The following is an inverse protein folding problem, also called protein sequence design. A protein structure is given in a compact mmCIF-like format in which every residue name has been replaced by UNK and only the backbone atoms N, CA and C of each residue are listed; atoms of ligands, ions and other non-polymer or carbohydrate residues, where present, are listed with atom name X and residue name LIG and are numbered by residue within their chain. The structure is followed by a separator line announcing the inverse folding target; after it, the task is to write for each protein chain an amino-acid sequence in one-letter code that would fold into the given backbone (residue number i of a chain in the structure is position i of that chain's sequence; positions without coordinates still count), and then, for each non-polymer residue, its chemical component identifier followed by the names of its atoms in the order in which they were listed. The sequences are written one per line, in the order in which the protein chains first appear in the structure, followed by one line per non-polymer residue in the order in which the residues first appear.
data_IF_748401094378
#
_entry.id   IF_748401094378
#
_cell.length_a   1.000
_cell.length_b   1.000
_cell.length_c   1.000
_cell.angle_alpha   90.00
_cell.angle_beta   90.00
_cell.angle_gamma   90.00
#
_symmetry.space_group_name_H-M   'P 1'
#
loop_
_entity.id
_entity.type
_entity.pdbx_description
1 polymer ?
#
# COMPACT_ATOMS: atom_id res chain seq x y z
N UNK A 1 17.96 -8.54 -16.05
CA UNK A 1 19.94 -8.52 -15.13
C UNK A 1 18.97 -7.60 -13.66
N UNK A 2 19.25 -8.26 -12.60
CA UNK A 2 19.04 -7.25 -11.45
C UNK A 2 20.31 -6.14 -11.18
N UNK A 3 19.58 -4.94 -11.36
CA UNK A 3 20.62 -4.11 -10.97
C UNK A 3 21.46 -3.74 -9.47
N UNK A 4 22.55 -3.77 -9.16
CA UNK A 4 22.89 -2.76 -7.57
C UNK A 4 22.16 -2.47 -7.08
N UNK A 5 21.84 -1.88 -5.49
CA UNK A 5 21.20 -1.19 -5.20
C UNK A 5 21.81 0.18 -5.66
N UNK A 6 22.94 -0.02 -6.04
CA UNK A 6 23.76 1.77 -6.21
C UNK A 6 22.79 2.03 -7.79
N UNK A 7 23.12 1.10 -8.88
CA UNK A 7 22.47 1.11 -10.04
C UNK A 7 20.71 1.53 -9.32
N UNK A 8 19.80 1.23 -8.88
CA UNK A 8 18.74 0.84 -8.85
C UNK A 8 18.41 2.71 -7.79
N UNK A 9 19.00 3.24 -7.10
CA UNK A 9 19.20 4.61 -6.51
C UNK A 9 19.70 5.28 -7.74
N UNK A 10 20.08 5.36 -8.93
CA UNK A 10 20.45 6.12 -9.80
C UNK A 10 19.73 6.63 -10.92
N UNK A 11 18.83 5.51 -10.96
CA UNK A 11 17.75 5.52 -11.78
C UNK A 11 16.46 6.08 -10.96
N UNK A 12 16.42 5.70 -9.42
CA UNK A 12 15.54 6.62 -8.86
C UNK A 12 15.63 7.59 -8.83
N UNK A 13 16.87 8.64 -8.17
CA UNK A 13 16.71 9.58 -8.31
C UNK A 13 16.60 10.45 -9.87
N UNK A 14 16.78 10.04 -11.08
CA UNK A 14 16.08 10.25 -12.14
C UNK A 14 14.85 10.66 -12.44
N UNK A 15 14.14 9.27 -11.83
CA UNK A 15 12.28 9.47 -11.74
C UNK A 15 11.96 10.67 -11.13
N UNK A 16 13.06 10.73 -9.64
CA UNK A 16 12.32 12.06 -8.55
C UNK A 16 12.74 13.39 -9.23
N UNK A 17 13.92 13.80 -9.83
CA UNK A 17 14.28 14.83 -10.70
C UNK A 17 13.06 15.19 -11.76
N UNK A 18 12.04 13.81 -12.42
CA UNK A 18 11.44 14.45 -12.96
C UNK A 18 9.92 14.52 -12.48
N UNK A 19 9.32 14.24 -11.44
CA UNK A 19 8.37 14.52 -10.97
C UNK A 19 7.59 15.61 -11.04
N UNK A 20 8.47 16.50 -10.55
CA UNK A 20 7.96 18.05 -10.14
C UNK A 20 6.78 18.88 -11.55
N UNK A 21 7.68 18.17 -12.82
CA UNK A 21 7.47 18.28 -14.05
C UNK A 21 6.31 17.38 -15.47
N UNK A 22 5.95 16.76 -14.25
CA UNK A 22 5.49 14.74 -14.77
C UNK A 22 3.58 15.60 -15.09
N UNK A 23 3.24 15.56 -15.98
CA UNK A 23 2.10 15.29 -16.20
C UNK A 23 1.75 13.80 -16.05
N UNK A 24 0.33 13.75 -15.23
CA UNK A 24 -0.41 12.55 -15.20
C UNK A 24 -1.09 11.96 -16.71
N UNK A 25 -1.74 13.35 -17.08
CA UNK A 25 -2.64 13.41 -18.95
C UNK A 25 -4.25 12.67 -18.29
N UNK A 26 -4.16 12.43 -17.03
CA UNK A 26 -5.27 12.24 -16.83
C UNK A 26 -6.05 12.97 -15.37
N UNK A 27 -7.19 13.48 -15.15
CA UNK A 27 -7.62 13.67 -13.69
C UNK A 27 -6.74 13.20 -12.65
N UNK A 28 -6.76 13.09 -11.38
CA UNK A 28 -5.97 12.29 -9.99
C UNK A 28 -7.03 11.25 -9.68
N UNK A 29 -8.47 11.72 -9.69
CA UNK A 29 -9.58 10.64 -9.31
C UNK A 29 -9.15 10.27 -7.64
N UNK A 30 -10.22 9.07 -7.52
CA UNK A 30 -9.98 8.78 -6.11
C UNK A 30 -8.64 8.23 -5.50
N UNK A 31 -8.41 8.96 -4.33
CA UNK A 31 -7.11 8.51 -3.75
C UNK A 31 -7.43 7.25 -3.06
N UNK A 32 -6.78 6.22 -3.68
CA UNK A 32 -6.44 4.70 -2.83
C UNK A 32 -5.05 4.53 -1.93
N UNK A 33 -5.32 3.74 -0.95
CA UNK A 33 -3.74 2.82 -0.18
C UNK A 33 -4.18 1.71 -0.75
N UNK A 34 -3.29 0.92 -0.73
CA UNK A 34 -3.11 -0.46 -0.91
C UNK A 34 -2.74 -0.85 0.08
N UNK A 35 -3.23 -1.94 0.91
CA UNK A 35 -2.49 -2.77 1.67
C UNK A 35 -2.68 -4.25 1.99
N UNK A 36 -1.77 -5.15 2.26
CA UNK A 36 -1.90 -6.26 2.37
C UNK A 36 -0.31 -7.29 1.74
N UNK A 37 -0.30 -8.20 1.57
CA UNK A 37 0.53 -9.06 1.05
C UNK A 37 1.11 -8.21 -0.35
N UNK A 38 2.65 -9.21 -0.68
CA UNK A 38 2.96 -8.30 -1.92
C UNK A 38 2.50 -7.96 -3.25
N UNK A 39 2.49 -6.87 -3.60
CA UNK A 39 1.77 -6.90 -5.09
C UNK A 39 2.63 -5.80 -6.08
N UNK A 40 3.16 -6.02 -6.83
CA UNK A 40 4.63 -5.37 -7.99
C UNK A 40 3.74 -5.09 -9.14
N UNK A 41 2.60 -5.94 -9.11
CA UNK A 41 1.98 -5.55 -10.84
C UNK A 41 1.43 -4.55 -11.20
N UNK A 42 2.40 -4.24 -12.26
CA UNK A 42 2.21 -2.99 -12.85
C UNK A 42 0.98 -2.57 -13.73
N UNK A 43 0.17 -3.83 -14.37
CA UNK A 43 -1.05 -3.84 -14.52
C UNK A 43 -2.13 -3.69 -14.04
N UNK A 44 -2.14 -4.34 -12.49
CA UNK A 44 -3.18 -3.54 -11.49
C UNK A 44 -3.13 -2.29 -11.12
N UNK A 45 -2.07 -1.78 -11.13
CA UNK A 45 -1.48 0.19 -11.00
C UNK A 45 -2.31 0.61 -11.82
N UNK A 46 -2.02 0.65 -13.42
CA UNK A 46 -2.46 1.21 -14.46
C UNK A 46 -4.02 1.01 -14.25
N UNK A 47 -4.70 -0.58 -14.04
CA UNK A 47 -6.42 -0.62 -13.96
C UNK A 47 -7.05 0.11 -13.01
N UNK A 48 -6.00 0.37 -12.07
CA UNK A 48 -6.96 1.19 -11.16
C UNK A 48 -7.02 2.78 -11.60
N UNK A 49 -5.96 3.25 -11.89
CA UNK A 49 -5.88 4.92 -13.20
C UNK A 49 -6.47 4.66 -14.14
N UNK A 50 -6.59 3.57 -14.65
CA UNK A 50 -7.86 3.86 -15.79
C UNK A 50 -9.39 4.08 -15.41
N UNK A 51 -9.37 3.67 -14.18
CA UNK A 51 -11.22 3.78 -13.80
C UNK A 51 -11.18 4.39 -13.32
N UNK A 52 -10.47 5.79 -12.93
CA UNK A 52 -10.26 6.89 -12.02
C UNK A 52 -10.15 7.12 -10.73
N UNK A 53 -9.22 6.11 -10.23
CA UNK A 53 -8.34 6.09 -8.95
C UNK A 53 -6.82 6.38 -9.28
N UNK A 54 -6.52 6.44 -8.05
CA UNK A 54 -4.77 6.79 -7.98
C UNK A 54 -4.46 6.16 -6.97
N UNK A 55 -3.38 5.28 -6.85
CA UNK A 55 -2.56 4.74 -5.19
C UNK A 55 -1.50 6.07 -5.10
N UNK A 56 -2.05 6.49 -4.18
CA UNK A 56 -1.24 7.54 -3.50
C UNK A 56 -0.07 6.59 -2.19
N UNK A 57 -0.50 5.90 -2.10
CA UNK A 57 0.63 4.84 -0.70
C UNK A 57 0.22 3.51 -0.74
N UNK A 58 1.38 2.75 -0.24
CA UNK A 58 1.09 1.80 0.34
C UNK A 58 1.26 1.39 1.90
N UNK A 59 0.69 -0.09 1.97
CA UNK A 59 1.20 -0.79 3.06
C UNK A 59 1.50 -2.19 3.06
N UNK A 60 2.15 -2.89 1.93
CA UNK A 60 2.70 -4.09 1.02
C UNK A 60 4.24 -4.25 2.09
N UNK A 61 4.42 -5.69 1.65
CA UNK A 61 5.68 -6.26 2.32
C UNK A 61 6.37 -5.83 0.91
N UNK A 62 6.36 -6.06 -0.17
CA UNK A 62 7.65 -4.96 -0.74
C UNK A 62 7.43 -3.89 -1.38
N UNK A 63 7.04 -2.88 -0.80
CA UNK A 63 6.14 -1.27 -1.18
C UNK A 63 7.05 -0.83 0.68
N UNK A 64 6.33 0.46 0.82
CA UNK A 64 6.78 1.13 1.76
C UNK A 64 7.46 0.77 2.91
N UNK A 65 6.58 -0.26 3.24
CA UNK A 65 7.14 -1.31 4.52
C UNK A 65 8.33 -1.36 4.49
N UNK A 66 9.20 -1.61 3.53
CA UNK A 66 10.28 -2.27 3.05
C UNK A 66 11.11 -0.59 3.54
N UNK A 67 11.74 0.30 3.44
CA UNK A 67 11.93 1.54 3.43
C UNK A 67 11.47 2.63 4.30
N UNK A 68 10.46 2.49 5.11
CA UNK A 68 10.55 3.32 6.07
C UNK A 68 11.10 3.85 7.05
N UNK A 69 11.72 2.99 8.04
CA UNK A 69 13.10 3.80 8.42
C UNK A 69 14.29 3.05 8.43
N UNK A 70 15.48 4.20 8.17
CA UNK A 70 16.46 4.06 7.94
C UNK A 70 17.79 3.50 9.40
N UNK A 71 18.74 2.66 9.12
CA UNK A 71 19.44 2.11 10.01
C UNK A 71 20.19 3.03 10.66
N UNK A 72 20.68 2.86 12.12
CA UNK A 72 21.72 4.17 12.85
C UNK A 72 22.92 3.58 12.32
N UNK A 73 23.62 4.78 11.70
CA UNK A 73 24.56 4.85 11.30
C UNK A 73 25.79 4.77 11.66
N UNK A 74 25.54 5.23 13.18
CA UNK A 74 26.43 5.32 14.24
C UNK A 74 26.93 4.66 15.24
N UNK A 75 25.71 3.65 15.19
CA UNK A 75 25.92 2.18 16.69
C UNK A 75 26.89 1.15 15.80
N UNK A 76 26.99 0.24 16.51
CA UNK A 76 27.43 -1.12 16.02
C UNK A 76 26.59 -1.74 14.83
N UNK A 77 27.52 -1.82 13.60
CA UNK A 77 26.23 -2.31 12.35
C UNK A 77 25.50 -3.17 12.75
N UNK A 78 26.03 -4.83 13.12
CA UNK A 78 25.20 -5.22 13.69
C UNK A 78 24.03 -5.60 14.18
N UNK A 79 24.18 -4.57 15.53
CA UNK A 79 23.13 -4.32 16.25
C UNK A 79 22.09 -3.16 15.50
N UNK A 80 22.62 -2.03 15.02
CA UNK A 80 21.73 -1.25 13.79
C UNK A 80 20.88 -2.04 12.93
N UNK A 81 21.34 -2.90 12.05
CA UNK A 81 20.88 -3.91 11.23
C UNK A 81 19.91 -4.67 12.34
N UNK A 82 19.93 -5.11 13.17
CA UNK A 82 18.86 -5.69 14.03
C UNK A 82 17.65 -5.01 14.41
N UNK A 83 17.79 -4.02 14.80
CA UNK A 83 17.09 -2.83 15.59
C UNK A 83 16.46 -2.56 14.56
N UNK A 84 16.35 -2.16 13.09
CA UNK A 84 16.17 -1.69 12.22
C UNK A 84 15.08 -2.84 11.61
N UNK A 85 15.55 -4.06 11.95
CA UNK A 85 14.61 -4.99 11.16
C UNK A 85 13.74 -5.18 12.39
N UNK A 86 13.40 -4.81 13.51
CA UNK A 86 12.53 -5.36 14.46
C UNK A 86 11.87 -3.90 14.59
N UNK A 87 12.44 -2.39 14.33
CA UNK A 87 11.55 -1.55 14.65
C UNK A 87 11.05 -1.07 13.30
N UNK A 88 10.93 -1.62 12.16
CA UNK A 88 10.41 -1.73 10.91
C UNK A 88 8.74 -1.80 11.39
N UNK A 89 7.75 -1.16 10.15
CA UNK A 89 6.18 -1.27 10.47
C UNK A 89 6.32 -2.54 10.33
N UNK A 90 5.61 -3.19 11.30
CA UNK A 90 5.05 -4.31 11.45
C UNK A 90 4.51 -5.21 10.25
N UNK A 91 4.50 -7.02 10.19
CA UNK A 91 4.14 -7.97 9.34
C UNK A 91 3.13 -8.31 10.12
N UNK A 92 1.90 -8.27 10.01
CA UNK A 92 0.59 -9.52 11.21
C UNK A 92 1.59 -10.36 11.79
N UNK A 93 2.46 -11.11 10.99
CA UNK A 93 3.05 -12.02 11.55
C UNK A 93 3.71 -11.84 12.38
N UNK A 94 4.44 -10.34 13.02
CA UNK A 94 5.46 -9.94 14.08
C UNK A 94 4.57 -8.68 14.80
N UNK A 95 3.21 -8.40 14.52
CA UNK A 95 2.29 -7.35 15.31
C UNK A 95 1.31 -7.93 16.51
N UNK A 96 1.34 -9.46 16.73
CA UNK A 96 0.58 -10.19 17.57
C UNK A 96 1.31 -10.28 18.93
N UNK A 97 0.65 -9.81 19.98
CA UNK A 97 -1.13 -9.64 20.44
C UNK A 97 -1.25 -7.39 19.97
N UNK A 98 -0.05 -7.32 19.96
CA UNK A 98 -0.42 -5.91 20.36
C UNK A 98 -0.73 -5.17 19.35
N UNK A 99 -1.04 -5.50 18.10
CA UNK A 99 -1.90 -5.28 16.60
C UNK A 99 -1.59 -3.49 16.52
N UNK A 100 -0.03 -2.84 16.95
CA UNK A 100 0.52 -1.43 16.50
C UNK A 100 0.53 -0.95 15.06
N UNK A 101 0.06 -1.95 14.46
CA UNK A 101 0.37 -1.83 12.66
C UNK A 101 -1.26 -0.79 12.39
N UNK A 102 -2.04 -0.93 13.13
CA UNK A 102 -3.75 -0.30 12.67
C UNK A 102 -3.32 1.33 12.91
N UNK A 103 -3.19 1.50 13.91
CA UNK A 103 -2.62 3.32 13.89
C UNK A 103 -1.76 3.64 12.88
N UNK A 104 -0.54 2.91 12.32
CA UNK A 104 0.33 3.14 11.84
C UNK A 104 -0.35 3.04 10.05
N UNK A 105 -1.24 2.08 9.86
CA UNK A 105 -1.89 2.19 8.61
C UNK A 105 -3.14 3.38 8.35
N UNK A 106 -3.50 3.65 9.68
CA UNK A 106 -4.20 4.59 9.60
C UNK A 106 -3.69 6.09 9.75
N UNK A 107 -2.18 6.01 10.14
CA UNK A 107 -1.79 7.49 10.28
C UNK A 107 -1.20 7.67 8.27
N UNK A 108 -0.67 6.86 7.47
CA UNK A 108 -0.48 6.72 6.12
C UNK A 108 -1.47 7.09 5.57
N UNK A 109 -2.96 6.76 6.07
CA UNK A 109 -4.05 6.78 5.31
C UNK A 109 -4.28 8.21 4.98
N UNK A 110 -4.38 9.10 6.57
CA UNK A 110 -4.31 9.98 6.63
C UNK A 110 -3.46 10.91 6.27
N UNK A 111 -2.05 10.71 6.39
CA UNK A 111 -0.79 11.26 5.65
C UNK A 111 -1.10 11.92 4.42
N UNK A 112 -1.50 10.88 3.97
CA UNK A 112 -1.30 10.33 2.13
C UNK A 112 -2.70 10.76 1.36
N UNK A 113 -4.10 11.36 2.52
CA UNK A 113 -4.85 11.68 2.28
C UNK A 113 -5.29 11.04 1.31
N UNK A 114 -5.56 9.61 1.72
CA UNK A 114 -6.20 8.57 1.10
C UNK A 114 -7.37 8.53 1.35
N UNK A 115 -8.75 8.39 0.48
CA UNK A 115 -10.36 8.38 0.69
C UNK A 115 -10.51 7.07 0.74
N UNK A 116 -9.78 6.04 0.81
CA UNK A 116 -10.28 4.79 0.68
C UNK A 116 -8.96 3.70 0.38
N UNK A 117 -9.54 2.51 1.64
CA UNK A 117 -8.00 1.90 0.96
C UNK A 117 -8.77 -0.01 0.30
N UNK A 118 -7.52 -0.42 -0.77
CA UNK A 118 -7.66 -1.60 -0.98
C UNK A 118 -6.83 -3.11 -0.36
N UNK A 119 -7.80 -4.04 0.06
CA UNK A 119 -6.79 -4.65 0.64
C UNK A 119 -6.31 -5.80 -0.54
N UNK A 120 -5.50 -6.50 -0.71
CA UNK A 120 -4.54 -6.87 -1.56
C UNK A 120 -3.84 -8.41 -1.07
N UNK A 121 -5.05 -9.23 -0.66
CA UNK A 121 -4.81 -10.83 -0.28
C UNK A 121 -4.16 -11.67 -1.05
N UNK A 122 -3.27 -12.52 -1.09
CA UNK A 122 -2.72 -13.26 -1.59
C UNK A 122 -3.10 -14.58 -1.26
N UNK A 123 -3.67 -15.31 -1.73
CA UNK A 123 -4.26 -16.39 -1.19
C UNK A 123 -3.42 -17.61 -0.30
N UNK A 124 -3.61 -17.98 0.50
CA UNK A 124 -2.97 -18.40 1.73
C UNK A 124 -2.11 -17.54 2.51
N UNK A 125 -1.91 -16.48 2.48
CA UNK A 125 -1.66 -15.57 3.20
C UNK A 125 -1.90 -15.17 4.67
N UNK A 126 -1.78 -16.58 5.85
CA UNK A 126 -2.50 -16.83 6.75
C UNK A 126 -2.69 -15.97 7.58
N UNK A 127 -1.67 -14.44 7.83
CA UNK A 127 -1.45 -13.79 8.68
C UNK A 127 -1.84 -12.52 8.19
N UNK A 128 -1.96 -11.97 6.77
CA UNK A 128 -2.68 -10.78 6.66
C UNK A 128 -4.20 -11.29 6.44
N UNK A 129 -4.56 -12.48 6.38
CA UNK A 129 -6.25 -13.39 6.62
C UNK A 129 -6.61 -12.88 7.73
N UNK A 130 -5.61 -13.09 8.69
CA UNK A 130 -6.53 -12.75 10.18
C UNK A 130 -6.39 -11.64 10.57
N UNK A 131 -5.38 -10.40 9.74
CA UNK A 131 -5.74 -9.48 10.47
C UNK A 131 -6.27 -8.28 9.29
N UNK A 132 -6.86 -9.06 8.40
CA UNK A 132 -8.36 -8.38 7.83
C UNK A 132 -9.15 -8.03 8.31
N UNK A 133 -10.00 -8.28 9.31
CA UNK A 133 -11.36 -8.34 10.18
C UNK A 133 -11.37 -7.29 10.99
N UNK A 134 -10.12 -7.03 11.54
CA UNK A 134 -10.33 -5.99 12.69
C UNK A 134 -9.30 -4.82 11.95
N UNK A 135 -8.06 -4.74 11.25
CA UNK A 135 -7.51 -3.65 10.42
C UNK A 135 -9.29 -3.20 9.65
N UNK A 136 -9.83 -3.68 8.84
CA UNK A 136 -11.23 -3.29 8.14
C UNK A 136 -11.74 -2.54 9.13
N UNK A 137 -12.05 -3.04 10.09
CA UNK A 137 -13.03 -2.31 11.67
C UNK A 137 -12.51 -0.86 11.57
N UNK A 138 -11.09 -0.76 12.34
CA UNK A 138 -10.22 -0.07 12.38
C UNK A 138 -10.58 1.36 11.33
N UNK A 139 -10.22 0.24 10.19
CA UNK A 139 -10.40 2.18 9.16
C UNK A 139 -11.51 2.26 8.85
N UNK A 140 -12.98 1.42 8.41
CA UNK A 140 -14.20 1.98 8.66
C UNK A 140 -14.71 2.92 9.75
N UNK A 141 -14.43 2.49 10.86
CA UNK A 141 -14.63 3.46 12.10
C UNK A 141 -14.10 4.96 12.42
N UNK A 142 -12.76 5.20 11.18
CA UNK A 142 -12.18 6.37 11.08
C UNK A 142 -12.37 6.92 9.59
N UNK A 143 -13.80 6.77 9.32
CA UNK A 143 -14.48 7.12 7.84
C UNK A 143 -12.92 6.91 6.45
N UNK A 144 -12.43 5.92 6.66
CA UNK A 144 -11.27 5.01 5.44
C UNK A 144 -12.51 3.65 4.78
N UNK A 145 -13.27 3.55 4.25
CA UNK A 145 -13.82 2.61 3.43
C UNK A 145 -12.88 1.60 2.65
N UNK A 146 -13.20 0.63 2.86
CA UNK A 146 -12.35 -1.00 1.91
C UNK A 146 -12.67 -1.35 1.11
N UNK A 147 -11.96 -1.97 0.27
CA UNK A 147 -11.97 -3.23 -0.50
C UNK A 147 -11.11 -4.24 -0.48
N UNK A 148 -11.99 -5.37 -0.62
CA UNK A 148 -11.41 -6.38 -0.54
C UNK A 148 -10.70 -7.62 -1.80
N UNK A 149 -10.04 -7.34 -2.00
CA UNK A 149 -9.38 -8.07 -3.68
C UNK A 149 -8.27 -9.58 -3.11
N UNK A 150 -8.67 -10.44 -3.21
CA UNK A 150 -8.11 -11.78 -3.56
C UNK A 150 -7.44 -12.34 -4.75
N UNK A 151 -6.24 -12.76 -4.66
CA UNK A 151 -5.25 -12.95 -5.69
C UNK A 151 -4.44 -14.16 -5.35
N UNK A 152 -3.63 -14.81 -6.26
CA UNK A 152 -2.64 -16.00 -6.01
C UNK A 152 -1.36 -15.20 -7.24
N UNK A 153 -0.84 -15.60 -7.65
CA UNK A 153 -0.10 -15.79 -8.69
C UNK A 153 -0.11 -14.42 -9.57
N UNK A 154 -1.35 -13.98 -10.31
CA UNK A 154 -1.51 -12.90 -11.18
C UNK A 154 -2.95 -12.22 -10.48
N UNK A 155 -2.79 -11.04 -11.04
CA UNK A 155 -4.07 -10.22 -10.24
C UNK A 155 -5.06 -10.87 -11.44
N UNK A 156 -6.00 -11.44 -11.22
CA UNK A 156 -7.32 -11.42 -12.10
C UNK A 156 -8.05 -9.74 -12.65
N UNK A 157 -7.02 -9.36 -13.28
CA UNK A 157 -7.67 -8.04 -13.69
C UNK A 157 -9.26 -7.46 -14.00
N UNK A 158 -9.67 -8.47 -14.78
CA UNK A 158 -10.90 -8.11 -15.37
C UNK A 158 -12.06 -8.40 -14.32
N UNK A 159 -12.04 -9.17 -13.55
CA UNK A 159 -12.78 -9.26 -12.31
C UNK A 159 -12.42 -8.10 -11.49
N UNK A 160 -11.19 -7.63 -11.15
CA UNK A 160 -11.08 -7.05 -10.12
C UNK A 160 -11.62 -5.51 -10.15
N UNK A 161 -11.33 -5.17 -12.07
CA UNK A 161 -11.50 -3.77 -12.28
C UNK A 161 -13.47 -3.45 -12.35
N UNK A 162 -13.94 -4.92 -12.40
CA UNK A 162 -15.78 -4.71 -12.34
C UNK A 162 -15.59 -4.48 -10.52
N UNK A 163 -14.96 -5.09 -9.82
CA UNK A 163 -15.13 -4.53 -7.96
C UNK A 163 -14.88 -3.15 -7.88
N UNK A 164 -13.40 -2.54 -8.58
CA UNK A 164 -13.49 -1.57 -8.64
C UNK A 164 -14.15 -0.15 -8.79
N UNK A 165 -14.32 -0.57 -10.24
CA UNK A 165 -15.53 0.14 -10.39
C UNK A 165 -16.67 0.90 -9.76
N UNK A 166 -17.62 -0.73 -9.58
CA UNK A 166 -18.82 -0.34 -8.59
C UNK A 166 -18.44 -0.07 -7.27
N UNK A 167 -17.22 -0.08 -6.30
CA UNK A 167 -16.57 0.24 -5.56
C UNK A 167 -16.57 2.37 -5.67
N UNK A 168 -15.97 2.28 -6.68
CA UNK A 168 -15.95 3.97 -7.07
C UNK A 168 -17.55 4.47 -7.01
N UNK A 169 -17.86 4.03 -7.70
CA UNK A 169 -19.34 4.27 -7.52
C UNK A 169 -20.14 4.44 -5.75
N UNK A 170 -20.52 3.68 -5.28
CA UNK A 170 -20.28 3.86 -3.84
C UNK A 170 -20.20 5.16 -3.29
N UNK A 171 -18.50 5.18 -3.65
CA UNK A 171 -17.75 6.66 -3.31
C UNK A 171 -18.25 7.98 -3.46
N UNK A 172 -18.74 7.70 -4.64
CA UNK A 172 -19.14 9.03 -5.10
C UNK A 172 -20.35 9.66 -4.87
N UNK A 173 -20.69 8.43 -4.58
CA UNK A 173 -22.90 8.25 -3.97
C UNK A 173 -23.04 9.36 -3.05
N UNK A 174 -22.09 9.10 -1.31
CA UNK A 174 -21.56 9.18 -0.53
C UNK A 174 -21.34 11.28 -0.31
N UNK A 175 -21.09 11.68 -1.87
CA UNK A 175 -20.28 12.90 -1.80
C UNK A 175 -21.73 13.75 -2.13
N UNK A 176 -22.51 13.04 -2.46
CA UNK A 176 -24.11 13.68 -2.80
C UNK A 176 -25.05 14.48 -1.92
N UNK A 177 -24.71 13.45 -0.97
CA UNK A 177 -25.59 13.38 0.63
C UNK A 177 -25.38 13.87 1.68
#
# INVERSE_FOLDING_TARGET
KFGSARTHNEELRKVLAALPERNLERPEGVRFMTIGSENDDVAFMAMIESVGGTIVIDDQCSGTRYFWNQSNKDADPIKAIAERYCDRPACPTKDYPDHTRYEHVLGLAKEFNARAAIFLQQKFCDPHEGDYPDLKRHLEANDIPTLFLEFDITNPIGPFRIRVEAFLETLTEEDLF
#
